data_IF_642477685226
#
_entry.id   IF_642477685226
#
_cell.length_a   1.000
_cell.length_b   1.000
_cell.length_c   1.000
_cell.angle_alpha   90.00
_cell.angle_beta   90.00
_cell.angle_gamma   90.00
#
_symmetry.space_group_name_H-M   'P 1'
#
loop_
_entity.id
_entity.type
_entity.pdbx_description
1 polymer ?
#
# COMPACT_ATOMS: atom_id res chain seq x y z
N UNK A 1 6.28 -4.17 -3.89
CA UNK A 1 7.50 -3.91 -4.11
C UNK A 1 7.68 -5.05 -5.61
N UNK A 2 8.57 -4.76 -6.53
CA UNK A 2 8.99 -5.56 -7.60
C UNK A 2 10.65 -5.31 -7.70
N UNK A 3 11.11 -6.58 -8.94
CA UNK A 3 12.44 -6.15 -8.78
C UNK A 3 12.38 -5.31 -10.21
N UNK A 4 11.68 -5.09 -11.29
CA UNK A 4 12.14 -4.15 -12.22
C UNK A 4 10.73 -3.50 -12.75
N UNK A 5 9.81 -3.39 -12.60
CA UNK A 5 8.22 -3.02 -13.44
C UNK A 5 8.35 -1.44 -13.19
N UNK A 6 7.99 -0.49 -14.37
CA UNK A 6 7.41 0.32 -14.31
C UNK A 6 6.43 0.85 -13.19
N UNK A 7 7.04 1.39 -12.47
CA UNK A 7 5.45 1.75 -11.34
C UNK A 7 4.14 2.57 -12.27
N UNK A 8 4.58 3.22 -13.27
CA UNK A 8 3.36 3.65 -13.94
C UNK A 8 2.45 3.06 -14.58
N UNK A 9 3.47 1.81 -14.79
CA UNK A 9 2.30 0.68 -15.55
C UNK A 9 1.16 -0.37 -14.39
N UNK A 10 1.63 -0.31 -13.35
CA UNK A 10 0.63 -0.36 -12.29
C UNK A 10 -0.57 0.71 -11.77
N UNK A 11 -0.19 2.04 -11.87
CA UNK A 11 -1.13 3.09 -12.45
C UNK A 11 -2.14 2.84 -12.99
N UNK A 12 -1.79 1.99 -14.17
CA UNK A 12 -2.59 1.88 -15.76
C UNK A 12 -3.74 0.68 -15.41
N UNK A 13 -3.01 -0.24 -14.76
CA UNK A 13 -3.69 -1.54 -14.53
C UNK A 13 -4.55 -1.60 -13.57
N UNK A 14 -4.22 -0.79 -12.14
CA UNK A 14 -5.18 -0.67 -11.32
C UNK A 14 -6.24 -0.08 -11.41
N UNK A 15 -5.50 1.47 -12.47
CA UNK A 15 -6.62 2.55 -12.36
C UNK A 15 -6.46 3.32 -11.35
N UNK A 16 -5.46 3.42 -10.60
CA UNK A 16 -4.83 4.32 -9.45
C UNK A 16 -3.74 5.23 -9.54
N UNK A 17 -3.79 6.04 -8.93
CA UNK A 17 -2.47 7.08 -8.92
C UNK A 17 -1.54 6.36 -7.79
N UNK A 18 -0.33 6.31 -8.08
CA UNK A 18 0.33 6.15 -6.75
C UNK A 18 0.98 7.53 -6.02
N UNK A 19 0.74 7.49 -4.55
CA UNK A 19 1.20 8.16 -3.82
C UNK A 19 2.57 8.70 -4.00
N UNK A 20 3.27 7.36 -4.27
CA UNK A 20 4.65 7.13 -3.94
C UNK A 20 5.04 6.20 -5.00
N UNK A 21 6.23 6.57 -6.20
CA UNK A 21 6.52 5.18 -6.57
C UNK A 21 8.63 5.87 -7.48
N UNK A 22 8.91 4.70 -7.50
CA UNK A 22 10.15 4.34 -7.04
C UNK A 22 10.27 3.26 -8.51
N UNK A 23 11.34 3.38 -9.43
CA UNK A 23 12.00 2.53 -10.08
C UNK A 23 12.95 2.06 -10.00
N UNK A 24 13.42 0.80 -10.09
CA UNK A 24 14.59 0.88 -10.07
C UNK A 24 15.70 1.12 -11.47
N UNK A 25 16.80 1.22 -10.72
CA UNK A 25 17.81 1.86 -11.70
C UNK A 25 17.94 3.44 -11.42
N UNK A 26 16.34 3.98 -11.01
CA UNK A 26 16.59 5.83 -11.32
C UNK A 26 17.34 6.22 -9.85
N UNK A 27 17.99 7.16 -10.00
CA UNK A 27 18.56 8.18 -8.99
C UNK A 27 17.85 7.96 -7.91
N UNK A 28 18.84 7.79 -6.18
CA UNK A 28 17.76 7.62 -4.95
C UNK A 28 17.64 9.15 -4.52
N UNK A 29 16.20 9.79 -4.06
CA UNK A 29 16.12 10.87 -3.67
C UNK A 29 15.34 10.70 -2.24
N UNK A 30 15.41 11.22 -1.05
CA UNK A 30 14.74 11.50 -0.05
C UNK A 30 13.42 12.16 -0.40
N UNK A 31 12.40 11.70 0.30
CA UNK A 31 10.86 12.24 0.22
C UNK A 31 10.55 14.08 -0.32
N UNK A 32 11.84 15.14 -0.19
CA UNK A 32 11.69 16.13 -0.63
C UNK A 32 12.47 16.51 -1.98
N UNK A 33 13.15 15.62 -2.66
CA UNK A 33 13.52 15.49 -3.29
C UNK A 33 15.19 15.32 -3.52
N UNK A 34 15.71 15.58 -2.57
CA UNK A 34 17.28 15.74 -2.10
C UNK A 34 18.21 14.28 -2.86
N UNK A 35 18.82 14.85 -4.37
CA UNK A 35 19.52 13.05 -4.44
C UNK A 35 20.46 12.60 -3.17
N UNK A 36 20.46 11.32 -3.14
CA UNK A 36 20.87 10.34 -2.50
C UNK A 36 22.00 9.31 -3.32
N UNK A 37 22.95 9.22 -3.04
CA UNK A 37 23.99 7.83 -3.29
C UNK A 37 23.55 6.70 -4.31
N UNK A 38 23.81 6.33 -4.79
CA UNK A 38 23.22 5.05 -5.60
C UNK A 38 21.97 5.26 -6.61
N UNK A 39 21.38 4.29 -6.68
CA UNK A 39 19.89 3.77 -7.37
C UNK A 39 19.21 2.98 -6.40
N UNK A 40 17.69 3.13 -6.84
CA UNK A 40 16.83 2.42 -6.28
C UNK A 40 17.17 0.97 -6.69
N UNK A 41 17.06 -0.22 -5.93
CA UNK A 41 17.83 -1.89 -6.21
C UNK A 41 16.32 -2.23 -6.76
N UNK A 42 15.02 -1.55 -6.62
CA UNK A 42 14.11 -2.43 -6.89
C UNK A 42 12.79 -1.50 -7.11
N UNK A 43 11.77 -1.51 -7.79
CA UNK A 43 10.46 -0.89 -8.54
C UNK A 43 9.84 -0.81 -7.08
N UNK A 44 9.20 -0.03 -6.26
CA UNK A 44 8.05 0.06 -5.57
C UNK A 44 7.01 1.32 -6.02
N UNK A 45 5.56 0.93 -5.60
CA UNK A 45 4.50 2.03 -5.74
C UNK A 45 3.87 1.87 -4.30
N UNK A 46 3.19 2.67 -4.28
CA UNK A 46 2.37 2.71 -2.82
C UNK A 46 0.92 3.53 -3.52
N UNK A 47 -0.11 3.35 -3.24
CA UNK A 47 -1.29 4.24 -2.82
C UNK A 47 -1.64 4.42 -1.72
N UNK A 48 -2.45 5.24 -1.02
CA UNK A 48 -3.30 4.77 0.24
C UNK A 48 -4.64 5.76 -0.03
N UNK A 49 -5.43 5.55 0.93
CA UNK A 49 -6.10 5.73 1.35
C UNK A 49 -6.37 6.48 2.87
N UNK A 50 -6.58 7.95 3.32
CA UNK A 50 -6.72 8.38 4.38
C UNK A 50 -7.94 8.49 4.92
N UNK A 51 -8.88 7.37 5.96
CA UNK A 51 -9.89 7.23 6.61
C UNK A 51 -10.16 7.99 7.57
N UNK A 52 -10.76 8.80 8.15
CA UNK A 52 -11.34 9.48 9.45
C UNK A 52 -12.72 8.47 9.89
N UNK A 53 -12.28 7.59 11.16
CA UNK A 53 -13.42 6.81 11.12
C UNK A 53 -13.72 6.86 13.29
N UNK A 54 -14.61 7.37 13.47
CA UNK A 54 -15.51 7.44 14.94
C UNK A 54 -16.41 6.41 15.65
N UNK A 55 -15.97 4.88 14.74
CA UNK A 55 -16.31 3.56 15.38
C UNK A 55 -15.33 2.45 14.64
N UNK A 56 -15.87 1.46 15.20
CA UNK A 56 -15.10 0.20 14.99
C UNK A 56 -15.70 -0.58 13.73
N UNK A 57 -15.22 0.34 12.58
CA UNK A 57 -15.78 -0.37 11.24
C UNK A 57 -15.01 -0.80 9.88
N UNK A 58 -13.36 -0.42 9.93
CA UNK A 58 -12.76 -0.42 9.19
C UNK A 58 -12.45 -1.51 7.99
N UNK A 59 -13.02 -2.77 8.54
CA UNK A 59 -13.19 -3.75 8.28
C UNK A 59 -13.84 -3.34 6.49
N UNK A 60 -15.16 -2.87 6.61
CA UNK A 60 -15.71 -2.52 5.43
C UNK A 60 -14.90 -1.92 4.21
N UNK A 61 -13.66 -1.14 4.73
CA UNK A 61 -13.04 -0.65 3.80
C UNK A 61 -12.16 -1.46 3.39
N UNK A 62 -11.07 -2.35 3.85
CA UNK A 62 -10.62 -3.58 4.14
C UNK A 62 -11.42 -4.54 2.87
N UNK A 63 -13.05 -4.71 3.05
CA UNK A 63 -13.21 -5.57 2.07
C UNK A 63 -14.07 -4.99 0.83
N UNK A 64 -14.04 -3.45 0.65
CA UNK A 64 -14.41 -2.15 -0.24
C UNK A 64 -12.82 -2.93 -1.48
N UNK A 65 -11.86 -2.90 -0.48
CA UNK A 65 -10.42 -2.73 -1.65
C UNK A 65 -9.82 -3.83 -1.62
N UNK A 66 -10.60 -5.00 -1.34
CA UNK A 66 -10.34 -6.41 -1.47
C UNK A 66 -11.30 -6.49 -2.79
N UNK A 67 -12.59 -6.13 -2.84
CA UNK A 67 -13.53 -6.33 -4.25
C UNK A 67 -12.65 -5.15 -5.42
N UNK A 68 -11.99 -4.07 -5.23
CA UNK A 68 -11.18 -4.14 -5.98
C UNK A 68 -10.25 -4.29 -6.72
N UNK A 69 -9.52 -4.91 -5.97
CA UNK A 69 -8.39 -6.14 -5.87
C UNK A 69 -8.81 -7.16 -6.92
N UNK A 70 -9.80 -7.80 -6.82
CA UNK A 70 -10.44 -8.69 -7.17
C UNK A 70 -10.47 -8.76 -8.69
N UNK A 71 -10.94 -7.69 -9.24
CA UNK A 71 -11.41 -7.26 -10.60
C UNK A 71 -9.87 -7.10 -11.53
N UNK A 72 -8.61 -7.06 -10.35
CA UNK A 72 -7.35 -7.11 -10.99
C UNK A 72 -6.84 -8.47 -11.05
N UNK A 73 -7.37 -9.77 -11.18
CA UNK A 73 -6.47 -10.87 -10.28
C UNK A 73 -5.92 -10.98 -11.26
N UNK A 74 -6.03 -11.33 -12.39
CA UNK A 74 -4.75 -11.68 -13.48
C UNK A 74 -3.46 -10.76 -13.61
N UNK A 75 -3.79 -9.54 -13.42
CA UNK A 75 -2.31 -9.03 -13.43
C UNK A 75 -1.55 -8.43 -12.14
N UNK A 76 -2.49 -9.12 -10.83
CA UNK A 76 -2.07 -8.87 -9.63
C UNK A 76 -0.98 -10.57 -9.46
N UNK A 77 -1.40 -12.02 -10.37
CA UNK A 77 -0.89 -12.71 -10.71
C UNK A 77 0.70 -12.50 -11.66
N UNK A 78 0.13 -12.13 -12.14
CA UNK A 78 1.33 -11.62 -13.22
C UNK A 78 2.83 -10.79 -12.58
N UNK A 79 2.28 -10.01 -11.65
CA UNK A 79 3.16 -9.04 -11.06
C UNK A 79 4.19 -10.02 -9.73
N UNK A 80 2.85 -11.37 -9.02
CA UNK A 80 3.90 -11.99 -8.59
C UNK A 80 4.93 -12.79 -9.19
N UNK A 81 4.35 -13.40 -10.35
CA UNK A 81 5.23 -14.30 -11.45
C UNK A 81 6.30 -13.92 -11.87
N UNK A 82 6.50 -12.52 -11.59
CA UNK A 82 7.42 -11.85 -12.42
C UNK A 82 8.37 -11.19 -10.81
N UNK A 83 8.17 -11.34 -9.92
CA UNK A 83 9.06 -11.58 -8.21
C UNK A 83 8.42 -10.75 -8.09
N UNK A 84 7.38 -9.95 -7.76
CA UNK A 84 6.61 -8.79 -7.55
C UNK A 84 5.74 -9.06 -6.05
N UNK A 85 6.22 -8.39 -4.77
CA UNK A 85 5.23 -8.37 -3.62
C UNK A 85 4.33 -7.72 -3.33
N UNK A 86 3.18 -8.02 -3.03
CA UNK A 86 1.41 -7.22 -2.88
C UNK A 86 1.52 -7.62 -1.18
N UNK A 87 0.66 -5.96 -1.27
CA UNK A 87 0.70 -6.06 0.15
C UNK A 87 -0.34 -4.63 0.28
N UNK A 88 -1.46 -5.46 1.46
CA UNK A 88 -2.27 -4.63 2.14
C UNK A 88 -1.90 -3.85 3.23
N UNK A 89 -2.12 -2.59 3.23
CA UNK A 89 -1.43 -2.17 4.87
C UNK A 89 -2.19 -1.34 6.09
N UNK A 90 -2.83 -1.32 6.60
CA UNK A 90 -3.98 -0.81 7.87
C UNK A 90 -2.77 -0.33 8.52
N UNK A 91 -2.85 0.83 8.35
CA UNK A 91 -2.07 1.53 9.31
C UNK A 91 -3.03 2.50 10.72
N UNK A 92 -2.86 2.30 11.84
CA UNK A 92 -3.67 3.31 13.05
C UNK A 92 -2.56 3.88 13.42
N UNK A 93 -3.11 5.03 13.35
CA UNK A 93 -2.44 6.64 13.18
C UNK A 93 -3.40 7.48 14.55
N UNK A 94 -3.94 6.88 15.32
CA UNK A 94 -5.29 7.23 16.67
C UNK A 94 -4.19 7.32 17.96
N UNK A 95 -4.59 8.52 18.27
CA UNK A 95 -3.77 9.27 19.24
C UNK A 95 -3.53 8.79 20.85
N UNK A 96 -5.23 8.22 21.29
CA UNK A 96 -5.28 7.44 22.36
C UNK A 96 -6.55 6.44 21.85
N UNK A 97 -6.51 5.21 22.85
CA UNK A 97 -7.72 4.09 22.99
C UNK A 97 -7.99 3.11 22.70
N UNK A 98 -9.14 2.11 22.65
CA UNK A 98 -9.31 0.82 22.12
C UNK A 98 -9.77 1.04 20.55
N UNK A 99 -8.81 0.42 19.73
CA UNK A 99 -9.24 0.36 18.40
C UNK A 99 -9.09 -1.28 17.86
N UNK A 100 -10.48 -1.19 17.15
CA UNK A 100 -10.06 -2.48 17.03
C UNK A 100 -11.19 -2.99 15.67
N UNK A 101 -11.21 -4.35 15.05
CA UNK A 101 -12.34 -4.61 14.88
C UNK A 101 -11.76 -6.24 14.02
N UNK A 102 -12.68 -7.07 13.37
CA UNK A 102 -12.74 -8.54 13.13
C UNK A 102 -12.59 -9.06 11.63
N UNK A 103 -11.33 -9.45 10.83
CA UNK A 103 -11.48 -9.80 9.58
C UNK A 103 -11.77 -10.57 9.59
N UNK A 104 -13.03 -11.17 8.90
CA UNK A 104 -13.84 -12.40 8.55
C UNK A 104 -12.45 -13.38 7.79
N UNK A 105 -13.17 -14.82 7.77
CA UNK A 105 -12.60 -15.95 7.30
C UNK A 105 -12.00 -15.56 5.84
N UNK A 106 -13.36 -15.47 5.37
CA UNK A 106 -13.99 -15.57 4.39
C UNK A 106 -12.61 -14.36 3.49
N UNK A 107 -12.49 -13.40 4.15
CA UNK A 107 -11.84 -12.37 3.32
C UNK A 107 -10.46 -12.50 3.48
N UNK A 108 -10.03 -12.77 4.66
CA UNK A 108 -8.29 -13.84 4.71
C UNK A 108 -8.34 -14.55 3.20
N UNK A 109 -9.21 -15.62 3.05
CA UNK A 109 -8.95 -16.50 2.19
C UNK A 109 -8.98 -16.43 0.88
N UNK A 110 -9.90 -14.70 0.61
CA UNK A 110 -9.78 -13.59 -0.89
C UNK A 110 -8.32 -13.33 -1.11
N UNK A 111 -7.76 -12.59 0.68
CA UNK A 111 -6.05 -12.43 -0.07
C UNK A 111 -5.18 -13.47 -0.04
N UNK A 112 -5.39 -14.74 0.03
CA UNK A 112 -4.92 -16.01 -0.18
C UNK A 112 -5.09 -16.27 -1.42
N UNK A 113 -5.53 -16.24 -1.96
CA UNK A 113 -6.12 -16.32 -3.49
C UNK A 113 -6.09 -14.98 -4.83
N UNK A 114 -6.01 -14.02 -3.75
CA UNK A 114 -5.34 -12.67 -4.49
C UNK A 114 -3.65 -12.96 -4.21
N UNK A 115 -2.75 -13.78 -3.66
CA UNK A 115 -1.55 -13.67 -3.21
C UNK A 115 -1.02 -12.24 -2.56
N UNK A 116 -1.82 -12.05 -1.94
CA UNK A 116 -1.69 -10.24 -0.94
C UNK A 116 -1.41 -11.01 0.16
N UNK A 117 -0.87 -10.19 0.78
CA UNK A 117 0.01 -10.31 2.38
C UNK A 117 -0.90 -8.79 2.95
N UNK A 118 -1.08 -9.68 4.09
CA UNK A 118 -1.76 -8.39 5.06
C UNK A 118 -1.18 -7.66 6.05
N UNK A 119 -0.64 -6.47 6.33
CA UNK A 119 0.32 -6.23 7.21
C UNK A 119 -0.48 -5.06 7.91
N UNK A 120 -0.20 -5.18 9.39
CA UNK A 120 -0.68 -3.96 10.29
C UNK A 120 0.28 -3.48 10.63
N UNK A 121 0.24 -2.14 10.65
CA UNK A 121 1.18 -0.78 11.55
C UNK A 121 0.70 -0.64 12.65
N UNK A 122 0.68 -0.65 13.43
CA UNK A 122 0.43 0.37 15.22
C UNK A 122 0.98 1.30 15.59
N UNK A 123 1.12 2.95 15.24
CA UNK A 123 1.52 4.12 15.85
C UNK A 123 1.23 4.25 16.88
N UNK A 124 2.26 4.75 18.19
CA UNK A 124 1.79 5.28 19.39
C UNK A 124 1.88 6.24 19.71
N UNK A 125 2.14 7.11 18.77
CA UNK A 125 2.69 8.90 18.96
C UNK A 125 1.86 9.19 17.20
N UNK A 126 1.32 10.79 17.96
CA UNK A 126 1.04 11.36 17.13
C UNK A 126 1.97 11.61 15.39
N UNK A 127 1.28 11.10 14.25
CA UNK A 127 2.07 11.02 13.23
C UNK A 127 2.51 13.17 13.07
N UNK A 128 3.22 13.74 13.21
CA UNK A 128 3.13 15.18 13.05
C UNK A 128 3.06 15.30 11.46
N UNK A 129 2.13 15.63 10.99
CA UNK A 129 1.81 15.97 9.19
C UNK A 129 3.23 16.66 8.75
N UNK A 130 3.81 16.19 8.17
CA UNK A 130 4.77 17.19 7.61
C UNK A 130 4.14 17.93 6.74
N UNK A 131 3.52 19.42 7.29
CA UNK A 131 3.05 20.37 7.32
C UNK A 131 4.74 21.42 6.30
N UNK A 132 4.47 21.10 5.04
CA UNK A 132 5.23 22.01 4.77
C UNK A 132 5.30 23.88 4.45
N UNK A 133 6.40 23.88 5.29
CA UNK A 133 6.15 25.08 5.59
C UNK A 133 6.68 25.74 4.15
N UNK A 134 5.71 27.12 3.61
CA UNK A 134 5.90 27.92 2.33
C UNK A 134 7.26 28.85 2.87
#
# INVERSE_FOLDING_TARGET
MHPTIDPAQIDTALKLEGRSRQRAGDPRKTPNGTPLPGTYRDSRWRHAWDYQTTGQHFVNQIETLIDGLESHKVFLEHLRSTGGQIHVIVQFLGDKGYFGDSLPHHMLARLVELGVDLDIECYTVPQTSMTTSG
#
